data_IF_280319620657
#
_entry.id   IF_280319620657
#
_cell.length_a   1.000
_cell.length_b   1.000
_cell.length_c   1.000
_cell.angle_alpha   90.00
_cell.angle_beta   90.00
_cell.angle_gamma   90.00
#
_symmetry.space_group_name_H-M   'P 1'
#
loop_
_entity.id
_entity.type
_entity.pdbx_description
1 polymer ?
#
# COMPACT_ATOMS: atom_id res chain seq x y z
N UNK A 1 1.17 14.91 -7.10
CA UNK A 1 2.42 14.57 -8.14
C UNK A 1 1.77 15.35 -8.98
N UNK A 2 0.25 14.79 -9.39
CA UNK A 2 -0.29 16.11 -10.41
C UNK A 2 0.18 17.73 -10.58
N UNK A 3 0.73 18.19 -9.45
CA UNK A 3 0.60 19.58 -9.32
C UNK A 3 2.41 19.65 -9.69
N UNK A 4 3.12 18.93 -9.68
CA UNK A 4 4.93 18.46 -10.29
C UNK A 4 4.68 18.29 -11.53
N UNK A 5 4.09 17.45 -12.21
CA UNK A 5 3.70 17.34 -13.83
C UNK A 5 3.39 19.11 -14.16
N UNK A 6 2.55 19.33 -13.87
CA UNK A 6 1.90 20.87 -14.31
C UNK A 6 3.31 22.10 -13.42
N UNK A 7 4.34 21.63 -13.38
CA UNK A 7 5.46 22.68 -12.85
C UNK A 7 5.38 23.30 -11.96
N UNK A 8 4.45 22.78 -10.88
CA UNK A 8 3.86 23.60 -9.49
C UNK A 8 4.80 23.15 -8.25
N UNK A 9 6.26 22.96 -8.21
CA UNK A 9 6.81 22.07 -7.22
C UNK A 9 6.80 23.23 -5.44
N UNK A 10 6.51 24.49 -5.94
CA UNK A 10 6.54 25.30 -4.80
C UNK A 10 5.00 24.81 -3.94
N UNK A 11 3.80 24.75 -4.58
CA UNK A 11 2.76 24.02 -3.71
C UNK A 11 3.38 22.06 -3.16
N UNK A 12 4.01 21.33 -3.84
CA UNK A 12 4.29 19.94 -3.23
C UNK A 12 5.50 20.45 -1.80
N UNK A 13 6.23 21.08 -1.93
CA UNK A 13 7.49 21.47 -1.29
C UNK A 13 6.37 22.16 0.05
N UNK A 14 5.51 23.12 0.08
CA UNK A 14 4.59 23.41 1.33
C UNK A 14 3.71 22.27 1.79
N UNK A 15 3.29 21.07 0.73
CA UNK A 15 2.20 20.14 1.54
C UNK A 15 3.16 19.21 1.98
N UNK A 16 4.42 19.22 1.51
CA UNK A 16 5.32 18.29 2.48
C UNK A 16 5.92 18.90 3.49
N UNK A 17 6.04 19.99 3.74
CA UNK A 17 6.46 20.89 4.87
C UNK A 17 5.41 20.90 6.19
N UNK A 18 4.29 21.20 5.46
CA UNK A 18 3.17 21.17 6.44
C UNK A 18 2.31 20.34 6.83
N UNK A 19 2.55 19.19 6.13
CA UNK A 19 1.68 17.19 6.99
C UNK A 19 2.85 16.95 7.64
N UNK A 20 3.96 17.63 7.29
CA UNK A 20 5.30 16.93 8.32
C UNK A 20 5.09 17.66 9.76
N UNK A 21 4.68 18.51 9.88
CA UNK A 21 3.97 19.35 11.20
C UNK A 21 3.03 18.75 11.84
N UNK A 22 2.13 18.13 10.91
CA UNK A 22 0.83 17.34 11.69
C UNK A 22 1.18 15.79 11.98
N UNK A 23 2.46 15.48 11.44
CA UNK A 23 2.88 13.83 11.98
C UNK A 23 2.73 13.71 13.95
N UNK A 24 2.38 12.51 14.08
CA UNK A 24 1.90 12.46 15.22
C UNK A 24 3.02 12.67 16.13
N UNK A 25 2.78 13.26 17.58
CA UNK A 25 4.17 12.77 18.78
C UNK A 25 2.92 11.66 19.66
N UNK A 26 3.05 11.76 20.93
CA UNK A 26 2.60 10.18 21.56
C UNK A 26 1.09 11.19 21.74
N UNK A 27 0.06 10.23 21.29
CA UNK A 27 -1.36 11.17 21.50
C UNK A 27 -2.10 10.02 21.84
N UNK A 28 -2.90 10.77 22.73
CA UNK A 28 -4.08 9.56 23.45
C UNK A 28 -5.65 10.06 22.20
N UNK A 29 -6.01 9.12 21.75
CA UNK A 29 -7.27 8.90 20.82
C UNK A 29 -8.18 8.11 21.08
N UNK A 30 -9.12 8.24 22.37
CA UNK A 30 -10.39 7.63 23.23
C UNK A 30 -9.28 6.77 24.32
N UNK A 31 -9.28 5.37 23.52
CA UNK A 31 -8.91 4.01 24.09
C UNK A 31 -7.70 3.76 23.20
N UNK A 32 -7.26 4.40 22.27
CA UNK A 32 -6.10 4.17 21.37
C UNK A 32 -4.99 4.93 21.60
N UNK A 33 -3.52 4.72 22.01
CA UNK A 33 -2.77 5.22 21.61
C UNK A 33 -2.06 5.73 20.55
N UNK A 34 -2.04 6.79 19.73
CA UNK A 34 -1.02 6.93 18.49
C UNK A 34 0.41 6.86 19.05
N UNK A 35 1.18 6.05 18.10
CA UNK A 35 2.59 6.10 18.16
C UNK A 35 2.92 7.29 17.76
N UNK A 36 4.16 7.60 18.15
CA UNK A 36 5.62 8.74 18.00
C UNK A 36 5.20 8.56 16.00
N UNK A 37 5.08 9.46 15.11
CA UNK A 37 5.63 9.15 13.86
C UNK A 37 4.63 9.01 12.90
N UNK A 38 3.36 8.85 13.27
CA UNK A 38 1.90 8.36 12.28
C UNK A 38 1.56 10.07 11.50
N UNK A 39 1.39 9.41 9.97
CA UNK A 39 1.24 10.70 9.73
C UNK A 39 -0.19 10.69 9.44
N UNK A 40 -0.59 11.57 9.37
CA UNK A 40 -2.02 11.76 9.58
C UNK A 40 -3.38 11.63 8.02
N UNK A 41 -4.46 10.63 7.84
CA UNK A 41 -5.15 9.91 7.05
C UNK A 41 -5.69 11.81 6.48
N UNK A 42 -6.16 12.37 6.92
CA UNK A 42 -6.27 13.90 6.13
C UNK A 42 -6.36 15.48 7.50
N UNK A 43 -6.79 16.44 7.48
CA UNK A 43 -6.52 17.35 7.67
C UNK A 43 -7.39 18.80 7.28
N UNK A 44 -7.54 19.30 8.30
CA UNK A 44 -8.80 20.62 8.12
C UNK A 44 -7.98 21.60 8.19
N UNK A 45 -8.14 22.87 7.02
CA UNK A 45 -8.00 24.32 8.05
C UNK A 45 -8.95 25.13 8.57
N UNK A 46 -8.79 25.05 9.56
CA UNK A 46 -9.96 25.83 10.78
C UNK A 46 -9.14 27.85 10.27
N UNK A 47 -10.46 28.40 10.00
CA UNK A 47 -9.87 29.82 9.34
C UNK A 47 -10.69 30.67 10.91
N UNK A 48 -10.15 31.42 11.71
CA UNK A 48 -10.20 32.04 12.88
C UNK A 48 -11.33 33.64 12.08
N UNK A 49 -11.78 33.72 11.91
CA UNK A 49 -12.38 35.29 11.54
C UNK A 49 -12.26 36.59 12.31
N UNK A 50 -11.85 36.33 13.59
CA UNK A 50 -11.67 37.25 14.88
C UNK A 50 -10.03 37.45 14.23
N UNK A 51 -9.21 36.51 14.59
CA UNK A 51 -7.63 36.61 14.13
C UNK A 51 -6.59 36.79 13.36
N UNK A 52 -7.58 36.43 12.43
CA UNK A 52 -7.59 36.16 10.45
C UNK A 52 -6.51 35.08 10.78
N UNK A 53 -6.34 34.08 11.49
CA UNK A 53 -5.24 32.96 11.48
C UNK A 53 -6.02 31.60 11.15
N UNK A 54 -5.03 30.82 9.95
CA UNK A 54 -5.56 29.36 9.72
C UNK A 54 -4.68 28.86 10.82
N UNK A 55 -5.13 27.59 11.30
CA UNK A 55 -4.81 26.85 12.07
C UNK A 55 -4.71 25.25 11.42
N UNK A 56 -4.01 24.21 11.20
CA UNK A 56 -3.98 22.81 10.74
C UNK A 56 -4.60 22.19 11.72
N UNK A 57 -5.86 20.94 11.82
CA UNK A 57 -5.86 20.26 12.37
C UNK A 57 -5.83 18.61 11.71
N UNK A 58 -5.23 17.92 12.19
CA UNK A 58 -5.01 16.80 11.28
C UNK A 58 -5.85 15.87 12.07
N UNK A 59 -6.56 14.64 11.46
CA UNK A 59 -7.47 13.69 11.43
C UNK A 59 -6.29 12.26 11.32
N UNK A 60 -6.50 11.49 12.43
CA UNK A 60 -5.65 10.34 11.86
C UNK A 60 -6.74 9.39 11.76
N UNK A 61 -7.78 9.41 11.49
CA UNK A 61 -8.77 7.98 11.43
C UNK A 61 -10.33 8.13 12.40
N UNK A 62 -9.68 9.31 13.17
CA UNK A 62 -10.79 9.44 14.33
C UNK A 62 -12.36 9.70 13.55
N UNK A 63 -12.34 10.37 12.61
CA UNK A 63 -13.94 10.64 11.53
C UNK A 63 -13.92 9.53 10.66
N UNK A 64 -12.92 8.48 10.25
CA UNK A 64 -13.07 7.06 9.51
C UNK A 64 -14.01 6.26 10.28
N UNK A 65 -14.25 5.49 9.53
CA UNK A 65 -15.44 3.99 10.12
C UNK A 65 -14.55 3.50 10.17
N UNK A 66 -14.58 2.77 11.37
CA UNK A 66 -13.60 2.42 12.56
C UNK A 66 -12.43 2.50 12.98
N UNK A 67 -12.61 4.05 13.12
CA UNK A 67 -11.63 4.92 14.13
C UNK A 67 -10.04 4.23 13.76
N UNK A 68 -9.48 4.12 12.91
CA UNK A 68 -8.19 2.85 12.54
C UNK A 68 -7.12 4.35 12.07
N UNK A 69 -6.05 4.31 12.76
CA UNK A 69 -4.82 5.05 11.87
C UNK A 69 -4.50 4.75 10.87
N UNK A 70 -4.36 5.72 9.08
CA UNK A 70 -4.01 5.34 8.39
C UNK A 70 -2.48 4.47 8.30
N UNK A 71 -2.16 3.71 7.27
CA UNK A 71 -1.28 2.69 7.45
C UNK A 71 -0.25 3.52 6.33
N UNK A 72 -0.94 3.90 5.11
CA UNK A 72 -0.57 4.10 3.73
C UNK A 72 0.01 6.12 3.89
N UNK A 73 -0.24 7.15 4.56
CA UNK A 73 -0.28 8.31 4.61
C UNK A 73 1.48 8.63 4.73
N UNK A 74 2.27 7.87 5.81
CA UNK A 74 3.47 7.79 5.54
C UNK A 74 4.33 7.59 4.36
N UNK A 75 3.53 6.56 3.94
CA UNK A 75 4.53 5.95 2.40
C UNK A 75 4.13 6.83 1.39
N UNK A 76 3.24 7.43 1.35
CA UNK A 76 2.50 8.13 0.44
C UNK A 76 3.50 9.61 0.57
N UNK A 77 3.88 9.82 2.00
CA UNK A 77 4.71 11.29 2.28
C UNK A 77 6.24 10.79 1.65
N UNK A 78 6.89 10.11 2.06
CA UNK A 78 8.05 8.95 1.43
C UNK A 78 8.29 9.44 0.62
N UNK A 79 7.37 8.71 -0.63
CA UNK A 79 7.34 8.98 -2.07
C UNK A 79 7.02 10.30 -2.30
N UNK A 80 6.32 11.26 -2.40
CA UNK A 80 6.11 12.57 -2.80
C UNK A 80 7.21 13.47 -2.44
N UNK A 81 8.32 12.85 -1.06
CA UNK A 81 9.61 13.88 -0.96
C UNK A 81 10.57 13.45 -2.31
N UNK A 82 10.47 12.07 -2.08
CA UNK A 82 11.42 11.43 -3.36
C UNK A 82 10.91 11.71 -5.04
N UNK A 83 9.60 11.98 -5.23
CA UNK A 83 9.25 12.69 -6.44
C UNK A 83 9.38 14.17 -7.11
N UNK A 84 9.14 14.78 -5.76
CA UNK A 84 9.74 16.65 -5.55
C UNK A 84 11.63 16.36 -5.90
N UNK A 85 12.12 15.40 -5.12
CA UNK A 85 13.85 15.75 -5.41
C UNK A 85 14.10 15.46 -6.65
N UNK A 86 13.47 14.38 -7.34
CA UNK A 86 13.41 13.56 -8.53
C UNK A 86 12.88 14.77 -9.91
N UNK A 87 11.96 15.88 -9.56
CA UNK A 87 11.32 16.33 -10.36
C UNK A 87 11.99 17.64 -10.23
N UNK A 88 12.55 18.24 -9.40
CA UNK A 88 13.32 19.75 -9.25
C UNK A 88 15.02 19.23 -9.57
N UNK A 89 15.69 18.35 -9.32
CA UNK A 89 16.98 17.96 -8.96
C UNK A 89 17.47 18.66 -7.74
N UNK A 90 15.94 19.50 -6.89
CA UNK A 90 16.52 20.03 -5.66
C UNK A 90 16.96 18.73 -4.35
N UNK A 91 17.65 18.53 -3.62
CA UNK A 91 17.84 17.43 -2.65
C UNK A 91 17.82 17.93 -0.97
N UNK A 92 17.74 19.24 -1.17
CA UNK A 92 18.09 20.02 0.21
C UNK A 92 16.66 20.08 1.08
N UNK A 93 15.63 19.89 0.61
CA UNK A 93 14.78 19.42 1.38
C UNK A 93 14.73 18.30 2.27
N UNK A 94 14.46 17.37 0.93
CA UNK A 94 15.03 15.91 2.01
C UNK A 94 16.23 15.87 2.63
N UNK A 95 17.03 16.69 2.93
CA UNK A 95 18.18 16.95 3.52
C UNK A 95 17.91 17.64 5.00
N UNK A 96 17.19 18.24 5.30
CA UNK A 96 16.66 19.11 6.25
C UNK A 96 16.40 18.14 7.52
N UNK A 97 16.93 18.84 8.35
CA UNK A 97 16.37 17.78 9.87
C UNK A 97 15.29 17.39 10.08
N UNK A 98 14.36 18.12 9.87
CA UNK A 98 12.72 17.55 10.06
C UNK A 98 12.30 16.55 9.22
N UNK A 99 12.85 16.74 7.72
CA UNK A 99 12.24 15.87 6.82
C UNK A 99 12.68 14.29 7.10
N UNK A 100 14.17 14.41 7.35
CA UNK A 100 15.29 13.25 8.02
C UNK A 100 14.58 12.45 9.19
N UNK A 101 14.21 12.96 10.46
CA UNK A 101 13.57 12.72 11.70
C UNK A 101 12.34 12.18 11.17
N UNK A 102 11.28 12.75 10.85
CA UNK A 102 10.44 12.47 10.03
C UNK A 102 10.16 11.32 9.15
N UNK A 103 11.07 11.37 8.00
CA UNK A 103 11.45 9.81 7.42
C UNK A 103 11.65 8.43 8.44
N UNK A 104 12.30 8.95 8.57
CA UNK A 104 12.99 7.49 10.14
C UNK A 104 11.99 7.50 11.45
N UNK A 105 10.73 8.20 11.62
CA UNK A 105 9.75 7.70 12.51
C UNK A 105 8.99 6.61 11.73
N UNK A 106 8.55 7.48 10.55
CA UNK A 106 7.63 6.88 9.59
C UNK A 106 8.47 5.48 9.65
N UNK A 107 9.74 5.02 9.05
CA UNK A 107 10.58 3.91 8.90
C UNK A 107 10.40 2.67 10.42
N UNK A 108 11.01 3.39 11.56
CA UNK A 108 10.66 2.90 12.71
C UNK A 108 9.57 2.26 12.67
N UNK A 109 7.95 2.73 12.65
CA UNK A 109 7.03 2.45 13.10
C UNK A 109 6.84 0.76 11.91
N UNK A 110 7.28 1.25 10.88
CA UNK A 110 6.58 -0.34 9.66
C UNK A 110 8.21 -1.49 9.62
N UNK A 111 9.13 -0.71 10.46
CA UNK A 111 10.07 -1.75 10.26
C UNK A 111 10.33 -2.13 11.85
N UNK A 112 9.49 -1.82 12.49
CA UNK A 112 9.24 -2.35 13.97
C UNK A 112 9.50 -4.03 13.73
N UNK A 113 10.18 -4.27 14.84
CA UNK A 113 9.57 -6.01 15.27
C UNK A 113 8.85 -6.22 15.66
N UNK A 114 7.81 -7.37 15.93
CA UNK A 114 6.57 -7.26 16.78
C UNK A 114 6.04 -8.33 15.89
N UNK A 115 4.86 -9.33 16.08
CA UNK A 115 4.29 -9.85 15.66
C UNK A 115 3.89 -10.12 14.11
N UNK A 116 4.62 -11.66 14.07
CA UNK A 116 4.38 -11.91 12.81
C UNK A 116 4.16 -11.74 11.25
N UNK A 117 4.34 -10.29 11.13
CA UNK A 117 4.24 -9.86 9.91
C UNK A 117 5.45 -9.51 9.23
N UNK A 118 6.15 -10.04 9.15
CA UNK A 118 7.66 -9.96 8.44
C UNK A 118 7.45 -11.01 7.14
N UNK A 119 7.92 -10.63 6.29
CA UNK A 119 8.11 -9.34 5.39
C UNK A 119 6.91 -8.32 5.14
N UNK A 120 5.85 -8.71 5.13
CA UNK A 120 4.60 -8.10 5.15
C UNK A 120 3.86 -7.00 6.07
N UNK A 121 3.20 -6.44 5.92
CA UNK A 121 2.62 -5.44 6.93
C UNK A 121 1.28 -6.07 7.26
N UNK A 122 0.80 -6.62 8.17
CA UNK A 122 -0.15 -6.52 9.13
C UNK A 122 -1.51 -5.25 8.69
N UNK A 123 -2.45 -5.30 8.00
CA UNK A 123 -3.19 -4.22 8.01
C UNK A 123 -4.44 -4.90 8.90
N UNK A 124 -5.24 -3.38 9.71
CA UNK A 124 -6.22 -3.50 10.24
C UNK A 124 -7.44 -3.45 9.19
N UNK A 125 -8.89 -3.16 9.23
CA UNK A 125 -9.85 -2.91 8.56
C UNK A 125 -9.57 -1.10 8.58
N UNK A 126 -10.07 -0.44 7.68
CA UNK A 126 -9.92 0.95 7.36
C UNK A 126 -8.65 1.61 7.24
N UNK A 127 -7.16 0.75 7.23
CA UNK A 127 -6.31 1.95 7.47
C UNK A 127 -5.55 1.66 6.28
N UNK A 128 -6.12 1.70 4.77
CA UNK A 128 -5.41 1.87 3.72
C UNK A 128 -6.83 3.00 2.85
N UNK A 129 -6.18 3.68 1.83
CA UNK A 129 -7.29 4.33 1.13
C UNK A 129 -8.33 3.86 0.38
N UNK A 130 -7.86 2.78 0.09
CA UNK A 130 -8.99 1.47 -0.99
C UNK A 130 -10.35 0.94 0.26
N UNK A 131 -9.46 0.74 1.12
CA UNK A 131 -10.32 -0.08 2.31
C UNK A 131 -11.05 0.86 3.50
N UNK A 132 -11.13 2.16 3.18
CA UNK A 132 -11.79 2.88 4.00
C UNK A 132 -13.56 2.68 3.90
N UNK A 133 -14.11 1.39 3.22
CA UNK A 133 -15.37 1.27 2.85
C UNK A 133 -15.06 -0.28 2.34
N UNK A 134 -13.91 -1.03 2.52
CA UNK A 134 -14.11 -2.43 1.86
C UNK A 134 -14.04 -3.52 2.96
N UNK A 135 -13.57 -2.99 4.33
CA UNK A 135 -12.99 -3.93 5.43
C UNK A 135 -11.80 -4.68 4.82
N UNK A 136 -11.15 -4.67 4.60
CA UNK A 136 -10.01 -5.46 4.07
C UNK A 136 -8.78 -5.92 5.28
N UNK A 137 -8.91 -6.66 6.75
CA UNK A 137 -8.02 -7.08 7.20
C UNK A 137 -7.16 -8.42 6.43
N UNK A 138 -5.95 -7.78 7.06
CA UNK A 138 -4.71 -9.07 6.19
C UNK A 138 -3.43 -8.08 5.60
N UNK A 139 -3.44 -8.82 4.27
CA UNK A 139 -1.64 -8.35 4.17
C UNK A 139 -2.47 -7.74 2.83
N UNK A 140 -2.66 -6.51 2.44
CA UNK A 140 -3.76 -6.55 0.95
C UNK A 140 -2.38 -5.66 0.17
N UNK A 141 -2.46 -6.57 -1.29
CA UNK A 141 -1.44 -6.20 -2.57
C UNK A 141 -1.19 -4.47 -2.05
N UNK A 142 -1.90 -3.29 -1.91
CA UNK A 142 -1.99 -1.80 -2.18
C UNK A 142 -0.61 -1.57 -0.68
N UNK A 143 -1.09 -1.87 0.18
CA UNK A 143 -0.02 -1.65 1.21
C UNK A 143 1.63 -1.99 0.42
N UNK A 144 0.86 -3.28 0.75
CA UNK A 144 2.41 -4.01 0.46
C UNK A 144 3.50 -3.44 -0.77
N UNK A 145 2.84 -3.22 -1.64
CA UNK A 145 3.33 -2.84 -3.06
C UNK A 145 3.90 -1.21 -2.27
N UNK A 146 3.14 -0.37 -2.11
CA UNK A 146 3.48 0.56 -1.62
C UNK A 146 4.48 1.09 -0.49
N UNK A 147 4.36 -0.09 0.54
CA UNK A 147 5.62 -0.02 1.65
C UNK A 147 6.69 -0.50 0.65
N UNK A 148 7.07 -1.44 0.23
CA UNK A 148 8.02 -2.01 -1.12
C UNK A 148 8.12 -0.27 -1.67
N UNK A 149 7.88 0.24 -2.27
CA UNK A 149 8.14 1.49 -3.04
C UNK A 149 8.84 2.70 -2.05
N UNK A 150 7.87 2.59 -1.02
CA UNK A 150 8.58 3.69 0.01
C UNK A 150 9.65 3.09 0.76
N UNK A 151 10.13 2.45 0.67
CA UNK A 151 11.38 1.41 1.22
C UNK A 151 12.65 1.97 0.24
N UNK A 152 12.24 1.86 -1.04
CA UNK A 152 12.98 1.63 -2.11
C UNK A 152 13.23 3.63 -1.98
N UNK A 153 12.44 4.34 -2.24
CA UNK A 153 12.63 5.63 -2.33
C UNK A 153 13.29 6.11 -0.55
N UNK A 154 13.00 5.88 0.52
CA UNK A 154 13.58 6.07 1.36
C UNK A 154 15.43 5.62 1.62
N UNK A 155 15.91 4.58 0.86
CA UNK A 155 17.17 4.31 0.87
C UNK A 155 17.66 5.31 -0.32
N UNK A 156 17.28 6.18 -1.02
CA UNK A 156 17.63 7.50 -2.09
C UNK A 156 17.77 8.51 -1.23
N UNK A 157 16.42 8.72 0.13
CA UNK A 157 16.46 10.24 0.83
C UNK A 157 17.36 10.01 1.77
N UNK A 158 17.79 8.44 2.87
CA UNK A 158 17.89 9.08 3.85
C UNK A 158 19.58 9.26 3.59
N UNK A 159 20.27 10.23 4.86
CA UNK A 159 21.36 10.70 5.24
C UNK A 159 22.34 9.43 5.62
N UNK A 160 23.60 9.36 5.22
CA UNK A 160 24.51 8.32 5.61
C UNK A 160 25.42 8.45 6.87
N UNK A 161 24.34 9.13 7.94
CA UNK A 161 25.33 8.95 9.06
C UNK A 161 25.05 7.87 9.80
N UNK A 162 25.05 7.27 11.06
CA UNK A 162 25.04 6.19 11.82
C UNK A 162 23.63 5.47 11.89
N UNK A 163 23.08 6.37 12.51
CA UNK A 163 21.76 5.91 12.36
C UNK A 163 20.86 5.86 10.67
N UNK A 164 21.35 6.47 9.99
CA UNK A 164 20.69 6.26 8.73
C UNK A 164 21.22 5.02 7.72
N UNK A 165 22.66 4.42 8.15
CA UNK A 165 22.67 3.28 7.94
C UNK A 165 22.33 2.25 8.68
N UNK A 166 22.24 2.01 9.94
CA UNK A 166 21.61 1.19 10.46
C UNK A 166 19.89 0.84 9.39
N UNK A 167 19.84 2.36 9.38
CA UNK A 167 17.67 1.85 8.93
C UNK A 167 18.36 1.41 7.14
N UNK A 168 18.96 2.02 6.61
CA UNK A 168 19.83 1.01 4.85
C UNK A 168 19.03 -0.05 5.18
N UNK A 169 20.50 -0.77 6.06
CA UNK A 169 20.37 -2.13 6.71
C UNK A 169 19.64 -2.88 6.84
N UNK A 170 18.55 -2.46 7.54
CA UNK A 170 16.88 -2.76 8.14
C UNK A 170 16.16 -2.93 6.52
N UNK A 171 16.15 -1.86 6.07
CA UNK A 171 15.20 -1.40 4.66
C UNK A 171 15.74 -2.67 3.48
N UNK A 172 17.21 -2.97 3.54
CA UNK A 172 17.74 -3.72 2.02
C UNK A 172 16.74 -5.26 2.93
N UNK A 173 17.55 -5.81 4.00
CA UNK A 173 16.62 -7.06 4.17
C UNK A 173 15.37 -7.09 3.97
N UNK A 174 14.39 -6.16 4.49
CA UNK A 174 13.31 -6.24 4.45
C UNK A 174 12.73 -6.06 3.01
N UNK A 175 13.76 -5.48 2.13
CA UNK A 175 13.32 -5.46 0.16
C UNK A 175 13.28 -6.76 -0.20
N UNK A 176 14.40 -7.44 0.22
CA UNK A 176 14.71 -9.00 -0.32
C UNK A 176 13.79 -10.19 0.40
N UNK A 177 12.99 -9.80 1.34
CA UNK A 177 12.33 -10.82 2.10
C UNK A 177 10.88 -10.12 1.50
N UNK A 178 10.60 -9.06 1.03
CA UNK A 178 9.44 -8.89 1.09
C UNK A 178 9.01 -9.15 -0.56
N UNK A 179 9.87 -8.71 -1.49
CA UNK A 179 9.78 -8.98 -2.66
C UNK A 179 9.90 -10.29 -2.97
N UNK A 180 10.62 -11.34 -2.01
CA UNK A 180 10.37 -12.47 -2.22
C UNK A 180 9.09 -13.57 -2.41
N UNK A 181 8.49 -12.92 -1.21
CA UNK A 181 7.13 -13.39 -0.43
C UNK A 181 6.27 -12.97 -1.38
N UNK A 182 6.22 -11.53 -1.80
CA UNK A 182 5.23 -11.32 -2.46
C UNK A 182 5.15 -12.01 -4.21
N UNK A 183 6.16 -12.28 -4.56
CA UNK A 183 6.67 -13.07 -5.64
C UNK A 183 6.00 -14.40 -5.96
N UNK A 184 6.22 -15.11 -4.71
CA UNK A 184 6.21 -16.28 -4.49
C UNK A 184 4.57 -16.81 -4.06
N UNK A 185 4.10 -15.84 -3.26
CA UNK A 185 2.67 -16.19 -2.63
C UNK A 185 1.52 -15.17 -2.98
N UNK A 186 1.65 -13.83 -3.86
CA UNK A 186 0.44 -13.31 -4.00
C UNK A 186 0.78 -13.33 -5.39
N UNK A 187 1.57 -14.00 -6.25
CA UNK A 187 1.43 -13.62 -7.55
C UNK A 187 0.37 -14.95 -8.24
N UNK A 188 -0.62 -14.86 -9.24
CA UNK A 188 -1.38 -15.31 -9.78
C UNK A 188 -1.21 -15.61 -11.29
N UNK A 189 -0.90 -16.72 -11.86
CA UNK A 189 -1.07 -16.68 -13.41
C UNK A 189 -1.70 -17.82 -13.89
N UNK A 190 -1.97 -18.39 -14.94
CA UNK A 190 -2.04 -19.69 -15.65
C UNK A 190 -1.33 -20.91 -14.97
N UNK A 191 -0.08 -20.61 -14.77
CA UNK A 191 0.48 -21.64 -14.67
C UNK A 191 0.30 -22.09 -13.08
N UNK A 192 0.29 -21.00 -12.28
CA UNK A 192 -0.13 -21.43 -10.44
C UNK A 192 -1.36 -21.69 -10.61
N UNK A 193 -2.27 -21.32 -11.42
CA UNK A 193 -3.61 -22.41 -11.42
C UNK A 193 -3.59 -23.65 -11.57
N UNK A 194 -2.33 -23.75 -12.62
CA UNK A 194 -2.65 -25.41 -13.02
C UNK A 194 -1.51 -26.01 -11.86
N UNK A 195 -1.29 -25.49 -11.65
CA UNK A 195 -0.08 -25.78 -9.90
C UNK A 195 -0.99 -26.34 -9.07
N UNK A 196 -2.31 -25.59 -8.94
CA UNK A 196 -3.09 -25.75 -7.70
C UNK A 196 -3.95 -27.23 -7.79
N UNK A 197 -4.05 -27.14 -9.06
CA UNK A 197 -5.25 -28.33 -9.85
C UNK A 197 -4.34 -29.82 -9.69
N UNK A 198 -3.19 -29.71 -10.18
CA UNK A 198 -1.81 -30.50 -10.19
C UNK A 198 -1.69 -31.28 -8.57
N UNK A 199 -0.72 -30.35 -7.81
CA UNK A 199 -0.02 -30.95 -7.03
C UNK A 199 -1.23 -30.55 -5.47
N UNK A 200 -0.59 -31.46 -4.61
CA UNK A 200 -1.41 -31.72 -3.51
C UNK A 200 -1.09 -30.26 -2.36
N UNK A 201 -1.76 -30.08 -1.54
CA UNK A 201 -1.72 -28.97 -0.53
C UNK A 201 -0.68 -29.80 0.76
N UNK A 202 -0.11 -29.03 1.47
CA UNK A 202 0.46 -29.79 2.54
C UNK A 202 2.29 -30.00 2.68
N UNK A 203 2.60 -29.16 0.97
CA UNK A 203 3.94 -28.84 1.19
C UNK A 203 4.47 -27.96 1.29
N UNK A 204 5.39 -27.92 2.51
CA UNK A 204 5.38 -26.65 2.93
C UNK A 204 7.40 -26.79 2.97
N UNK A 205 7.67 -26.79 1.86
CA UNK A 205 8.96 -26.53 1.80
C UNK A 205 8.70 -25.57 0.44
N UNK A 206 10.62 -24.69 0.37
CA UNK A 206 10.97 -23.90 -0.61
C UNK A 206 10.46 -23.98 -2.15
N UNK A 207 10.63 -25.80 -2.25
CA UNK A 207 10.30 -26.26 -3.29
C UNK A 207 8.64 -26.43 -3.78
N UNK A 208 7.85 -26.20 -2.59
CA UNK A 208 6.30 -26.25 -2.92
C UNK A 208 5.86 -25.27 -4.26
N UNK A 209 4.40 -26.50 -5.00
CA UNK A 209 4.39 -26.25 -6.29
C UNK A 209 3.45 -25.49 -5.96
N UNK A 210 2.44 -25.91 -5.70
CA UNK A 210 1.32 -25.25 -4.74
C UNK A 210 1.58 -24.34 -3.62
N UNK A 211 1.73 -23.12 -4.02
CA UNK A 211 2.49 -22.49 -3.43
C UNK A 211 1.17 -21.49 -2.21
N UNK A 212 0.15 -21.30 -2.88
CA UNK A 212 -0.91 -20.65 -2.32
C UNK A 212 -1.54 -21.86 -1.36
N UNK A 213 -1.22 -22.98 -1.11
CA UNK A 213 -1.62 -23.96 -0.25
C UNK A 213 -2.91 -24.45 -0.35
N UNK A 214 -4.07 -24.15 -1.31
CA UNK A 214 -5.10 -23.90 -1.60
C UNK A 214 -5.63 -25.17 -2.31
N UNK A 215 -6.85 -25.74 -1.95
CA UNK A 215 -7.60 -26.80 -3.00
C UNK A 215 -8.43 -26.54 -3.74
N UNK A 216 -8.46 -26.38 -5.53
CA UNK A 216 -9.37 -26.46 -6.32
C UNK A 216 -10.56 -25.84 -6.46
N UNK A 217 -11.43 -26.44 -5.20
CA UNK A 217 -12.77 -25.91 -5.05
C UNK A 217 -12.84 -24.81 -4.13
N UNK A 218 -11.87 -24.22 -3.34
CA UNK A 218 -11.36 -22.66 -2.72
C UNK A 218 -10.93 -21.41 -3.99
N UNK A 219 -10.89 -21.69 -5.09
CA UNK A 219 -10.45 -20.99 -6.24
C UNK A 219 -12.47 -20.61 -6.87
N UNK A 220 -12.36 -19.05 -6.79
CA UNK A 220 -13.35 -18.59 -7.48
C UNK A 220 -13.35 -18.85 -8.87
N UNK A 221 -15.22 -19.51 -9.42
CA UNK A 221 -14.97 -19.43 -11.01
C UNK A 221 -14.59 -18.57 -11.97
N UNK A 222 -15.14 -17.46 -11.24
CA UNK A 222 -14.81 -16.07 -12.52
C UNK A 222 -13.23 -16.00 -12.46
N UNK A 223 -12.24 -16.71 -11.84
CA UNK A 223 -10.96 -16.10 -12.29
C UNK A 223 -10.41 -16.76 -13.48
N UNK A 224 -10.90 -18.38 -13.99
CA UNK A 224 -10.91 -18.73 -15.32
C UNK A 224 -11.09 -17.99 -16.31
N UNK A 225 -12.03 -17.37 -16.19
CA UNK A 225 -12.96 -16.76 -17.33
C UNK A 225 -12.02 -15.46 -17.27
N UNK A 226 -11.37 -14.36 -16.37
CA UNK A 226 -10.45 -13.38 -15.91
C UNK A 226 -9.61 -13.02 -16.53
N UNK A 227 -8.69 -14.72 -15.85
CA UNK A 227 -7.10 -14.94 -16.10
C UNK A 227 -7.26 -15.13 -17.85
N UNK A 228 -6.55 -14.21 -18.98
CA UNK A 228 -6.23 -14.77 -20.48
C UNK A 228 -5.02 -15.45 -19.81
N UNK A 229 -4.53 -16.20 -21.31
CA UNK A 229 -3.41 -16.69 -21.47
C UNK A 229 -1.66 -16.47 -21.09
N UNK A 230 -1.63 -15.01 -21.37
CA UNK A 230 -0.19 -14.45 -21.10
C UNK A 230 -0.71 -13.52 -19.82
N UNK A 231 -1.74 -13.30 -19.11
CA UNK A 231 -2.03 -12.71 -17.98
C UNK A 231 -1.47 -12.74 -16.90
N UNK A 232 -1.60 -11.86 -15.76
CA UNK A 232 -1.16 -12.58 -14.31
C UNK A 232 -1.07 -11.51 -13.77
N UNK A 233 -1.55 -11.69 -12.15
CA UNK A 233 -1.94 -10.54 -11.47
C UNK A 233 -1.34 -10.58 -9.36
N UNK A 234 -0.54 -9.82 -8.95
CA UNK A 234 -0.86 -10.37 -7.48
C UNK A 234 -2.24 -10.39 -6.87
N UNK A 235 -2.54 -10.91 -6.43
CA UNK A 235 -3.70 -10.61 -5.50
C UNK A 235 -4.13 -10.19 -4.84
N UNK A 236 -5.29 -9.58 -4.43
CA UNK A 236 -5.85 -8.19 -3.60
C UNK A 236 -5.48 -8.86 -2.33
N UNK A 237 -6.07 -9.59 -1.30
CA UNK A 237 -5.41 -9.92 -0.27
C UNK A 237 -5.07 -11.01 0.31
N UNK A 238 -4.06 -11.84 1.32
CA UNK A 238 -4.17 -12.55 2.27
C UNK A 238 -4.36 -12.26 3.62
N UNK A 239 -5.07 -13.04 4.42
CA UNK A 239 -5.96 -13.17 5.70
C UNK A 239 -5.44 -14.06 6.44
N UNK A 240 -5.39 -14.05 7.77
CA UNK A 240 -5.36 -15.66 8.40
C UNK A 240 -6.63 -16.52 8.04
N UNK A 241 -7.95 -16.14 7.66
CA UNK A 241 -8.55 -16.53 7.30
C UNK A 241 -9.07 -17.21 6.24
N UNK A 242 -8.65 -16.21 5.04
CA UNK A 242 -9.00 -15.99 3.80
C UNK A 242 -7.51 -15.93 2.91
N UNK A 243 -7.53 -16.15 1.47
CA UNK A 243 -7.26 -15.28 0.66
C UNK A 243 -8.41 -14.89 -0.69
N UNK A 244 -7.98 -13.82 -0.79
CA UNK A 244 -8.77 -12.65 -1.90
C UNK A 244 -8.00 -12.33 -2.89
N UNK A 245 -8.30 -13.30 -3.67
CA UNK A 245 -8.02 -13.50 -5.45
C UNK A 245 -8.37 -12.30 -6.09
N UNK A 246 -9.43 -11.67 -5.53
CA UNK A 246 -9.92 -10.26 -7.00
C UNK A 246 -8.40 -9.07 -7.08
N UNK A 247 -8.68 -8.80 -8.14
CA UNK A 247 -7.43 -7.74 -8.78
C UNK A 247 -7.83 -6.74 -8.16
N UNK A 248 -6.77 -5.72 -7.93
CA UNK A 248 -6.95 -4.89 -6.78
C UNK A 248 -5.64 -3.79 -8.02
N UNK A 249 -6.22 -2.75 -8.61
CA UNK A 249 -5.71 -1.80 -9.29
C UNK A 249 -4.56 -1.18 -8.99
N UNK A 250 -4.68 -0.87 -7.82
CA UNK A 250 -3.75 0.69 -7.16
C UNK A 250 -2.44 -0.45 -6.81
N UNK A 251 -2.78 -1.47 -6.28
CA UNK A 251 -1.52 -2.57 -5.68
C UNK A 251 -0.68 -3.02 -6.63
N UNK A 252 -1.58 -3.35 -7.67
CA UNK A 252 -0.86 -3.62 -9.34
C UNK A 252 0.41 -3.02 -10.29
N UNK A 253 -0.70 -1.48 -9.83
CA UNK A 253 0.18 -0.26 -10.58
C UNK A 253 1.07 -0.34 -9.85
N UNK A 254 0.65 0.22 -8.89
CA UNK A 254 2.03 0.60 -7.86
C UNK A 254 3.29 -0.84 -7.27
N UNK A 255 2.83 -1.97 -8.15
CA UNK A 255 4.13 -3.31 -8.02
C UNK A 255 4.64 -2.88 -9.11
N UNK A 256 4.21 -2.31 -10.37
CA UNK A 256 5.07 -2.02 -11.60
C UNK A 256 5.87 -0.92 -11.59
N UNK A 257 5.25 0.31 -10.74
CA UNK A 257 5.83 1.18 -10.65
C UNK A 257 7.21 0.99 -9.64
N UNK A 258 6.94 0.59 -8.58
CA UNK A 258 8.38 0.34 -7.50
C UNK A 258 8.79 -0.86 -8.11
N UNK A 259 9.14 -1.56 -8.95
CA UNK A 259 9.87 -2.67 -9.58
C UNK A 259 9.58 -3.96 -7.89
N UNK A 260 8.73 -3.81 -7.83
CA UNK A 260 7.93 -4.90 -7.22
C UNK A 260 8.02 -6.32 -8.28
N UNK A 261 6.98 -6.07 -9.24
CA UNK A 261 6.70 -6.75 -10.02
C UNK A 261 8.30 -7.24 -11.06
N UNK A 262 8.50 -8.31 -10.87
CA UNK A 262 9.49 -8.80 -12.63
C UNK A 262 8.92 -7.98 -13.53
N UNK A 263 9.78 -7.53 -14.84
CA UNK A 263 9.60 -6.85 -15.98
C UNK A 263 8.78 -8.19 -16.81
N UNK A 264 8.97 -9.50 -16.73
CA UNK A 264 7.85 -10.50 -16.87
C UNK A 264 6.56 -10.32 -16.61
N UNK A 265 6.46 -10.40 -15.08
CA UNK A 265 5.39 -9.62 -14.37
C UNK A 265 4.58 -8.98 -14.77
N UNK A 266 4.93 -7.51 -15.08
CA UNK A 266 4.84 -6.34 -15.57
C UNK A 266 3.88 -5.92 -16.47
N UNK A 267 4.69 -7.14 -17.67
CA UNK A 267 4.73 -7.20 -19.15
C UNK A 267 3.18 -8.03 -18.74
N UNK A 268 3.05 -9.28 -17.79
CA UNK A 268 1.78 -10.01 -17.74
C UNK A 268 0.35 -9.16 -16.74
N UNK A 269 0.67 -8.36 -16.43
CA UNK A 269 -0.39 -7.54 -16.03
C UNK A 269 -0.91 -6.19 -16.59
N UNK A 270 -0.12 -6.06 -17.62
CA UNK A 270 -0.20 -4.96 -18.61
C UNK A 270 -1.34 -5.95 -19.98
N UNK A 271 -0.70 -7.14 -20.08
CA UNK A 271 -1.43 -8.06 -21.11
C UNK A 271 -2.73 -8.56 -20.51
N UNK A 272 -3.26 -8.64 -19.16
CA UNK A 272 -4.36 -8.79 -18.53
C UNK A 272 -5.05 -7.52 -18.35
N UNK A 273 -4.78 -6.22 -18.26
CA UNK A 273 -5.51 -5.03 -18.66
C UNK A 273 -6.01 -4.84 -19.99
N UNK A 274 -5.28 -5.71 -20.70
CA UNK A 274 -5.47 -4.78 -22.11
C UNK A 274 -6.30 -6.07 -22.60
N UNK A 275 -6.12 -6.96 -22.18
CA UNK A 275 -6.93 -8.51 -22.57
C UNK A 275 -8.52 -7.95 -22.13
N UNK A 276 -8.72 -7.43 -20.74
CA UNK A 276 -9.83 -7.49 -20.12
C UNK A 276 -10.28 -5.61 -19.81
N UNK A 277 -9.97 -4.93 -21.00
CA UNK A 277 -9.87 -3.79 -20.89
C UNK A 277 -11.93 -3.13 -20.63
N UNK A 278 -12.41 -3.81 -21.80
CA UNK A 278 -13.85 -3.65 -21.54
C UNK A 278 -14.47 -4.47 -20.39
N UNK A 279 -13.70 -4.41 -19.23
CA UNK A 279 -14.55 -5.35 -17.88
C UNK A 279 -14.10 -4.31 -16.48
N UNK A 280 -12.46 -4.18 -17.19
CA UNK A 280 -12.41 -3.34 -15.81
C UNK A 280 -12.16 -1.65 -16.25
N UNK A 281 -12.73 -0.90 -17.42
CA UNK A 281 -12.69 0.46 -17.32
C UNK A 281 -14.73 0.48 -17.58
N UNK A 282 -14.98 1.73 -16.80
CA UNK A 282 -16.48 2.33 -16.92
C UNK A 282 -15.80 3.73 -17.27
N UNK A 283 -17.46 4.05 -16.49
CA UNK A 283 -17.11 6.08 -17.07
C UNK A 283 -15.83 6.47 -16.59
N UNK A 284 -15.49 5.62 -15.23
CA UNK A 284 -13.77 6.33 -15.14
C UNK A 284 -12.99 5.41 -14.97
N UNK A 285 -11.73 5.49 -15.74
CA UNK A 285 -11.00 4.78 -16.24
C UNK A 285 -10.69 3.47 -14.89
N UNK A 286 -10.25 2.50 -15.20
CA UNK A 286 -10.23 1.11 -14.24
C UNK A 286 -10.78 1.22 -13.08
N UNK A 287 -11.63 0.28 -12.63
CA UNK A 287 -12.43 0.03 -11.43
C UNK A 287 -11.25 -0.35 -10.31
N UNK A 288 -11.29 -0.03 -9.28
CA UNK A 288 -11.32 -0.23 -8.28
C UNK A 288 -10.47 -1.73 -8.26
N UNK A 289 -11.56 -2.46 -7.78
CA UNK A 289 -11.10 -4.42 -7.86
C UNK A 289 -11.92 -4.42 -8.66
N UNK A 290 -11.59 -5.78 -9.34
CA UNK A 290 -12.35 -6.84 -9.97
C UNK A 290 -12.53 -7.89 -9.43
N UNK A 291 -13.65 -8.99 -9.24
CA UNK A 291 -14.99 -8.43 -9.58
C UNK A 291 -15.18 -7.77 -8.62
N UNK A 292 -16.55 -6.58 -8.49
CA UNK A 292 -16.76 -5.64 -7.72
C UNK A 292 -17.33 -6.23 -5.85
N UNK A 293 -17.40 -5.91 -5.47
CA UNK A 293 -18.20 -6.27 -4.31
C UNK A 293 -19.88 -5.81 -4.46
N UNK A 294 -20.77 -6.58 -4.93
CA UNK A 294 -22.34 -6.10 -4.59
C UNK A 294 -23.34 -6.59 -3.62
N UNK A 295 -23.92 -5.88 -3.08
CA UNK A 295 -25.50 -6.61 -2.61
C UNK A 295 -25.14 -6.67 -0.79
N UNK A 296 -25.47 -8.13 -0.92
CA UNK A 296 -25.39 -8.28 0.32
C UNK A 296 -23.52 -9.10 0.95
N UNK A 297 -23.00 -8.76 -0.08
CA UNK A 297 -21.15 -9.46 0.03
C UNK A 297 -20.52 -7.97 0.50
N UNK A 298 -21.16 -6.87 -0.18
CA UNK A 298 -20.70 -5.79 0.55
C UNK A 298 -20.82 -5.57 1.85
N UNK A 299 -22.46 -5.61 2.31
CA UNK A 299 -22.61 -5.47 3.75
C UNK A 299 -21.64 -6.25 4.74
N UNK A 300 -22.11 -7.38 4.32
CA UNK A 300 -20.65 -8.49 5.10
C UNK A 300 -19.58 -7.93 5.43
N UNK A 301 -18.86 -7.54 4.45
CA UNK A 301 -17.42 -7.12 4.17
C UNK A 301 -17.55 -5.79 5.14
N UNK A 302 -18.23 -4.59 5.01
CA UNK A 302 -17.90 -3.69 5.31
C UNK A 302 -18.49 -3.04 6.07
N UNK A 303 -19.61 -4.00 7.03
CA UNK A 303 -20.57 -3.33 8.17
C UNK A 303 -21.85 -1.97 7.25
N UNK A 304 -21.68 -2.00 6.25
CA UNK A 304 -22.15 -0.32 5.47
C UNK A 304 -22.91 -0.79 4.51
N UNK A 305 -24.48 -0.25 4.36
CA UNK A 305 -25.25 -0.41 2.99
C UNK A 305 -24.29 0.12 1.70
N UNK A 306 -24.47 -0.63 0.78
CA UNK A 306 -24.04 0.63 -0.53
C UNK A 306 -25.17 1.60 -0.11
N UNK A 307 -24.79 2.91 -0.47
CA UNK A 307 -25.37 4.35 -0.71
C UNK A 307 -24.84 4.40 -2.30
#
# INVERSE_FOLDING_TARGET
LAFLMNGEPEIVRNFILKTLRLQSWEKKIDRFQLAEGVMPASFKVLHDPVRNTETLMADFGETAIGRVAPVDSGFWWIFLLRAYTKSTGDSSLAEMPECQKGMRLILSLCLSEGFDTFPTLLCADGCSMIDRRMGVYGYPIEIQALFFMALRCALLLLKQDAEGKEFMERIVKRLHALSYHMRSYFWIDLKQLNDIYRYKTEEYSHTAVNKFNVIPDSLPEWIFDFMPIHGGYFIGNVSPSNMDFRWFCLGNCIAILSSLATPEQAAKIMDLIESRWGELVGEMPLKVCYPAIEGHEWRIVTGCDPK
#
